data_IF_888382119635
#
_entry.id   IF_888382119635
#
_cell.length_a   1.000
_cell.length_b   1.000
_cell.length_c   1.000
_cell.angle_alpha   90.00
_cell.angle_beta   90.00
_cell.angle_gamma   90.00
#
_symmetry.space_group_name_H-M   'P 1'
#
loop_
_entity.id
_entity.type
_entity.pdbx_description
1 polymer ?
#
# COMPACT_ATOMS: atom_id res chain seq x y z
N UNK A 1 16.30 1.39 -11.67
CA UNK A 1 17.01 1.79 -10.18
C UNK A 1 18.16 2.63 -10.80
N UNK A 2 17.97 3.90 -10.68
CA UNK A 2 19.85 4.45 -10.81
C UNK A 2 20.34 4.80 -9.33
N UNK A 3 19.98 4.37 -8.35
CA UNK A 3 20.65 4.56 -7.42
C UNK A 3 20.86 3.06 -6.17
N UNK A 4 22.10 3.34 -6.02
CA UNK A 4 21.92 1.95 -5.06
C UNK A 4 21.38 1.75 -4.12
N UNK A 5 20.30 0.63 -3.53
CA UNK A 5 20.11 0.92 -2.18
C UNK A 5 20.50 0.58 -1.15
N UNK A 6 20.69 1.98 -0.30
CA UNK A 6 21.55 1.65 0.78
C UNK A 6 21.76 0.51 2.03
N UNK A 7 20.78 -0.10 2.01
CA UNK A 7 20.62 -1.54 2.72
C UNK A 7 19.77 -2.85 1.84
N UNK A 8 20.89 -3.48 2.46
CA UNK A 8 20.50 -4.85 1.45
C UNK A 8 18.44 -5.46 1.57
N UNK A 9 18.00 -4.79 2.63
CA UNK A 9 16.97 -5.17 2.85
C UNK A 9 15.50 -5.08 2.14
N UNK A 10 15.26 -6.39 1.72
CA UNK A 10 13.73 -6.29 0.83
C UNK A 10 12.98 -6.01 1.78
N UNK A 11 12.21 -4.52 1.64
CA UNK A 11 10.96 -4.32 2.10
C UNK A 11 9.79 -4.41 1.09
N UNK A 12 8.54 -4.73 1.91
CA UNK A 12 7.45 -4.81 1.20
C UNK A 12 6.31 -3.48 1.71
N UNK A 13 5.47 -3.03 0.35
CA UNK A 13 4.69 -2.02 1.46
C UNK A 13 3.33 -2.52 1.26
N UNK A 14 2.58 -2.48 2.37
CA UNK A 14 1.25 -2.90 2.84
C UNK A 14 0.68 -1.35 3.29
N UNK A 15 -0.23 -1.24 2.38
CA UNK A 15 -1.75 0.10 2.58
C UNK A 15 -3.00 -0.25 2.82
N UNK A 16 -3.40 0.56 3.85
CA UNK A 16 -4.52 -0.14 4.07
C UNK A 16 -5.01 1.41 4.14
N UNK A 17 -6.79 1.67 3.54
CA UNK A 17 -7.28 2.73 3.54
C UNK A 17 -8.53 2.41 3.76
N UNK A 18 -9.27 3.73 4.67
CA UNK A 18 -10.49 3.45 5.17
C UNK A 18 -11.23 4.61 4.82
N UNK A 19 -12.72 4.26 4.88
CA UNK A 19 -13.61 5.48 4.31
C UNK A 19 -14.95 4.92 4.03
N UNK A 20 -16.11 5.65 4.28
CA UNK A 20 -17.37 5.44 3.71
C UNK A 20 -17.69 5.58 2.35
N UNK A 21 -18.28 4.74 1.70
CA UNK A 21 -18.31 4.58 0.26
C UNK A 21 -17.12 4.75 -0.66
N UNK A 22 -15.79 4.12 -0.42
CA UNK A 22 -14.97 4.52 -1.45
C UNK A 22 -15.12 4.41 -2.53
N UNK A 23 -15.03 4.56 -3.66
CA UNK A 23 -15.30 4.82 -5.09
C UNK A 23 -14.39 3.83 -5.67
N UNK A 24 -14.62 3.27 -6.91
CA UNK A 24 -13.70 2.36 -7.95
C UNK A 24 -12.59 3.28 -8.01
N UNK A 25 -12.90 4.67 -8.99
CA UNK A 25 -11.96 5.79 -9.03
C UNK A 25 -10.67 5.59 -7.89
N UNK A 26 -11.37 6.05 -6.23
CA UNK A 26 -10.45 5.71 -5.29
C UNK A 26 -9.63 5.02 -5.10
N UNK A 27 -9.94 4.03 -5.43
CA UNK A 27 -9.17 2.54 -5.33
C UNK A 27 -8.62 2.65 -6.71
N UNK A 28 -8.62 2.95 -7.78
CA UNK A 28 -7.83 2.88 -8.64
C UNK A 28 -6.47 3.78 -8.13
N UNK A 29 -7.08 4.53 -7.94
CA UNK A 29 -5.57 6.26 -7.76
C UNK A 29 -4.80 6.09 -6.60
N UNK A 30 -5.34 4.86 -5.42
CA UNK A 30 -4.42 4.86 -4.14
C UNK A 30 -3.93 3.39 -4.84
N UNK A 31 -3.94 2.66 -5.66
CA UNK A 31 -3.50 1.36 -5.94
C UNK A 31 -2.25 2.04 -6.70
N UNK A 32 -2.46 2.89 -7.69
CA UNK A 32 -1.65 3.28 -8.59
C UNK A 32 -0.41 4.19 -7.62
N UNK A 33 -0.75 4.89 -6.70
CA UNK A 33 -0.34 5.67 -5.92
C UNK A 33 0.87 4.78 -5.40
N UNK A 34 0.41 3.70 -4.41
CA UNK A 34 1.23 2.91 -3.66
C UNK A 34 1.97 1.75 -4.50
N UNK A 35 1.50 1.72 -5.93
CA UNK A 35 2.24 1.10 -6.79
C UNK A 35 3.50 1.77 -7.02
N UNK A 36 3.66 3.12 -7.07
CA UNK A 36 4.62 4.12 -7.78
C UNK A 36 5.33 4.41 -6.66
N UNK A 37 5.18 4.47 -5.17
CA UNK A 37 5.73 4.59 -3.92
C UNK A 37 6.87 3.63 -4.03
N UNK A 38 5.93 1.90 -3.83
CA UNK A 38 6.83 1.00 -3.83
C UNK A 38 8.04 0.68 -4.89
N UNK A 39 8.14 1.31 -6.10
CA UNK A 39 9.01 1.59 -7.09
C UNK A 39 10.26 2.27 -6.60
N UNK A 40 9.63 3.33 -5.80
CA UNK A 40 10.79 4.82 -5.19
C UNK A 40 11.12 4.12 -4.30
N UNK A 41 10.79 3.03 -3.46
CA UNK A 41 11.50 2.57 -2.67
C UNK A 41 11.94 1.79 -2.45
N UNK A 42 12.11 1.17 -3.45
CA UNK A 42 12.71 0.27 -3.88
C UNK A 42 12.30 -1.68 -3.58
N UNK A 43 11.01 -1.49 -2.71
CA UNK A 43 10.41 -2.61 -2.41
C UNK A 43 9.91 -3.70 -3.27
N UNK A 44 9.86 -4.96 -2.90
CA UNK A 44 10.11 -6.19 -3.15
C UNK A 44 8.55 -6.63 -3.57
N UNK A 45 7.46 -5.51 -3.31
CA UNK A 45 6.11 -6.13 -3.46
C UNK A 45 4.95 -4.63 -2.89
N UNK A 46 3.90 -4.40 -3.21
CA UNK A 46 2.77 -3.67 -1.98
C UNK A 46 1.45 -4.47 -2.34
N UNK A 47 0.82 -4.16 -1.04
CA UNK A 47 -0.91 -4.76 -1.16
C UNK A 47 -0.96 -3.70 -0.32
N UNK A 48 -2.91 -3.53 -1.31
CA UNK A 48 -3.82 -2.40 -0.80
C UNK A 48 -4.78 -3.25 -0.35
N UNK A 49 -5.19 -2.55 0.85
CA UNK A 49 -6.51 -3.34 1.25
C UNK A 49 -7.34 -1.58 1.47
N UNK A 50 -8.62 -2.27 1.31
CA UNK A 50 -9.75 -0.73 1.39
C UNK A 50 -10.90 -1.87 2.58
N UNK A 51 -11.16 -0.79 3.46
CA UNK A 51 -12.19 -0.67 4.82
C UNK A 51 -13.13 -0.05 4.67
N UNK A 52 -14.41 0.12 5.54
CA UNK A 52 -15.10 1.53 5.42
C UNK A 52 -14.95 2.03 6.83
N UNK A 53 -14.42 1.11 8.06
CA UNK A 53 -14.34 1.81 9.27
C UNK A 53 -12.67 1.34 9.43
N UNK A 54 -11.73 2.07 10.17
CA UNK A 54 -10.67 2.37 10.80
C UNK A 54 -10.84 0.76 11.99
N UNK A 55 -11.63 0.53 12.40
CA UNK A 55 -12.01 -0.69 13.39
C UNK A 55 -12.04 -1.79 12.56
N UNK A 56 -12.27 -2.35 11.27
CA UNK A 56 -12.08 -3.17 10.65
C UNK A 56 -10.47 -3.62 10.28
N UNK A 57 -9.44 -2.64 10.34
CA UNK A 57 -7.94 -2.67 10.40
C UNK A 57 -7.84 -3.66 11.67
N UNK A 58 -8.02 -3.20 12.66
CA UNK A 58 -7.77 -4.21 14.13
C UNK A 58 -7.88 -5.61 13.99
N UNK A 59 -8.61 -6.23 13.04
CA UNK A 59 -8.82 -7.72 13.16
C UNK A 59 -7.81 -8.36 12.01
N UNK A 60 -7.34 -7.70 11.13
CA UNK A 60 -6.67 -8.76 9.99
C UNK A 60 -5.23 -9.47 10.94
N UNK A 61 -4.89 -10.00 11.99
CA UNK A 61 -4.27 -10.45 12.56
C UNK A 61 -5.05 -11.90 12.87
N UNK A 62 -4.54 -12.35 11.40
CA UNK A 62 -5.04 -13.93 11.65
C UNK A 62 -3.39 -14.76 11.11
#
# INVERSE_FOLDING_TARGET
MHHVMRYGNQMAVTAHFYGDSITKQEEETANRMVKANAVNLGASGFTVHFYQTPEQIRGNMT
#
